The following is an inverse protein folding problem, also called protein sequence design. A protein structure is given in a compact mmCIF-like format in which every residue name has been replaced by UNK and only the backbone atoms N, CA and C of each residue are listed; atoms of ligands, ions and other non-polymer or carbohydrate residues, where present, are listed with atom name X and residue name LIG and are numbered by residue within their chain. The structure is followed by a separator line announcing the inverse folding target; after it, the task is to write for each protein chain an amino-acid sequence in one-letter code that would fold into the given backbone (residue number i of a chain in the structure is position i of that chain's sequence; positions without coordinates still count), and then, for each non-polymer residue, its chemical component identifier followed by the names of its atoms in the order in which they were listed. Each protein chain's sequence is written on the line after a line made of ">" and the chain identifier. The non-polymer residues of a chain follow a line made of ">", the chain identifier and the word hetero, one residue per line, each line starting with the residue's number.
data_IF_110019799447
#
_entry.id   IF_110019799447
#
_cell.length_a   1.000
_cell.length_b   1.000
_cell.length_c   1.000
_cell.angle_alpha   90.00
_cell.angle_beta   90.00
_cell.angle_gamma   90.00
#
_symmetry.space_group_name_H-M   'P 1'
#
loop_
_entity.id
_entity.type
_entity.pdbx_description
1 polymer ?
#
# COMPACT_ATOMS: atom_id res chain seq x y z
N UNK A 1 -5.93 8.77 -20.56
CA UNK A 1 -6.88 7.61 -20.02
C UNK A 1 -8.08 8.88 -19.30
N UNK A 2 -9.42 9.03 -19.84
CA UNK A 2 -10.38 10.27 -19.32
C UNK A 2 -10.52 9.65 -18.17
N UNK A 3 -10.17 10.34 -17.22
CA UNK A 3 -10.95 10.84 -15.82
C UNK A 3 -12.10 11.22 -15.81
N UNK A 4 -13.17 10.37 -16.77
CA UNK A 4 -15.09 10.68 -16.19
C UNK A 4 -15.28 10.89 -14.70
N UNK A 5 -15.12 12.15 -14.43
CA UNK A 5 -15.57 12.58 -13.24
C UNK A 5 -15.23 12.25 -11.76
N UNK A 6 -14.13 11.29 -11.82
CA UNK A 6 -13.56 11.16 -10.37
C UNK A 6 -13.28 11.98 -9.99
N UNK A 7 -14.06 12.36 -8.65
CA UNK A 7 -13.92 13.35 -7.43
C UNK A 7 -12.39 13.03 -6.62
N UNK A 8 -11.27 12.15 -6.65
CA UNK A 8 -10.54 11.49 -6.46
C UNK A 8 -9.29 12.19 -6.84
N UNK A 9 -8.31 12.57 -6.05
CA UNK A 9 -6.88 13.24 -6.16
C UNK A 9 -6.13 12.28 -6.49
N UNK A 10 -4.84 12.55 -7.03
CA UNK A 10 -3.84 11.83 -7.15
C UNK A 10 -3.07 11.11 -5.95
N UNK A 11 -3.33 11.53 -4.66
CA UNK A 11 -3.12 10.54 -3.28
C UNK A 11 -3.98 9.50 -3.33
N UNK A 12 -5.33 9.56 -3.15
CA UNK A 12 -6.12 9.05 -3.32
C UNK A 12 -5.91 7.78 -4.11
N UNK A 13 -5.33 8.02 -5.11
CA UNK A 13 -4.82 6.55 -6.19
C UNK A 13 -3.49 6.07 -5.33
N UNK A 14 -2.57 6.76 -5.43
CA UNK A 14 -1.59 6.10 -4.86
C UNK A 14 -1.79 5.13 -3.18
N UNK A 15 -2.90 5.93 -2.54
CA UNK A 15 -3.54 4.71 -1.14
C UNK A 15 -3.67 3.94 -1.88
N UNK A 16 -4.65 3.54 -2.90
CA UNK A 16 -5.37 2.74 -3.74
C UNK A 16 -4.07 1.26 -4.20
N UNK A 17 -3.52 1.89 -4.91
CA UNK A 17 -1.80 1.57 -5.52
C UNK A 17 -0.97 0.84 -4.65
N UNK A 18 -1.05 1.33 -2.74
CA UNK A 18 -0.07 1.01 -2.04
C UNK A 18 -1.14 -0.31 -1.36
N UNK A 19 -2.26 0.00 -1.25
CA UNK A 19 -3.21 -1.18 -0.19
C UNK A 19 -2.77 -2.35 -1.82
N UNK A 20 -3.19 -2.40 -2.80
CA UNK A 20 -3.28 -3.14 -3.29
C UNK A 20 -1.95 -3.56 -3.72
N UNK A 21 -0.81 -3.29 -4.14
CA UNK A 21 0.16 -3.67 -4.32
C UNK A 21 0.75 -4.76 -2.08
N UNK A 22 0.38 -4.10 -2.02
CA UNK A 22 0.49 -4.54 0.08
C UNK A 22 -0.40 -5.78 0.25
N UNK A 23 -1.57 -5.98 -0.45
CA UNK A 23 -3.04 -6.77 0.08
C UNK A 23 -3.44 -6.24 1.37
N UNK A 24 -3.18 -6.07 2.35
CA UNK A 24 -3.70 -5.63 3.11
C UNK A 24 -2.82 -5.00 4.19
N UNK A 25 -3.45 -3.30 4.62
CA UNK A 25 -2.63 -2.39 5.33
C UNK A 25 -3.69 -1.61 6.50
N UNK A 26 -2.73 -1.42 7.61
CA UNK A 26 -3.46 -0.61 8.54
C UNK A 26 -3.34 0.45 8.33
N UNK A 27 -4.06 2.01 8.66
CA UNK A 27 -4.05 3.34 8.82
C UNK A 27 -2.36 3.79 9.14
N UNK A 28 -1.77 3.16 9.88
CA UNK A 28 -0.58 3.02 10.55
C UNK A 28 0.73 3.28 9.32
N UNK A 29 0.63 1.67 8.54
CA UNK A 29 1.49 1.33 7.27
C UNK A 29 1.43 2.46 6.26
N UNK A 30 0.32 3.40 6.46
CA UNK A 30 -0.37 4.26 5.37
C UNK A 30 0.53 5.57 6.00
N UNK A 31 -0.08 6.08 7.38
CA UNK A 31 0.53 7.27 7.72
C UNK A 31 2.39 7.10 7.48
N UNK A 32 3.06 5.75 8.08
CA UNK A 32 4.23 5.44 8.05
C UNK A 32 4.60 6.25 6.14
N UNK A 33 4.31 5.40 5.12
CA UNK A 33 4.63 4.93 3.81
C UNK A 33 4.57 6.33 3.51
N UNK A 34 3.77 7.40 3.66
CA UNK A 34 3.08 8.31 2.58
C UNK A 34 3.90 9.39 4.13
N UNK A 35 4.50 9.47 5.11
CA UNK A 35 4.58 10.32 6.07
C UNK A 35 3.57 11.35 5.89
N UNK A 36 2.67 10.81 6.60
CA UNK A 36 1.35 11.91 6.33
C UNK A 36 1.72 12.79 8.02
N UNK A 37 1.07 13.82 8.31
CA UNK A 37 1.42 14.64 9.45
C UNK A 37 0.76 14.47 10.47
N UNK A 38 -0.57 14.11 10.05
CA UNK A 38 -1.33 13.17 11.00
C UNK A 38 -2.25 12.16 10.51
N UNK A 39 -2.24 11.29 11.36
CA UNK A 39 -3.46 10.03 11.70
C UNK A 39 -5.07 10.51 10.95
N UNK A 40 -5.24 11.70 11.34
CA UNK A 40 -6.36 11.73 11.31
C UNK A 40 -6.89 12.25 9.35
N UNK A 41 -5.58 12.78 8.67
CA UNK A 41 -5.97 12.82 7.66
C UNK A 41 -5.67 11.82 6.96
N UNK A 42 -4.98 10.53 7.31
CA UNK A 42 -4.95 8.95 6.56
C UNK A 42 -7.01 8.83 6.81
N UNK A 43 -7.57 8.89 8.33
CA UNK A 43 -8.18 8.24 8.18
C UNK A 43 -9.80 9.17 7.61
N UNK A 44 -9.32 10.14 7.22
CA UNK A 44 -10.26 11.10 5.97
C UNK A 44 -10.20 10.36 4.96
N UNK A 45 -9.33 10.03 4.35
CA UNK A 45 -8.89 9.50 2.69
C UNK A 45 -9.08 8.10 2.88
N UNK A 46 -9.05 7.81 3.74
CA UNK A 46 -9.22 6.27 3.77
C UNK A 46 -10.77 5.78 3.87
N UNK A 47 -11.24 6.65 4.72
CA UNK A 47 -13.38 6.48 5.17
C UNK A 47 -13.80 6.93 3.31
N UNK A 48 -13.22 8.42 3.18
CA UNK A 48 -13.42 8.87 1.70
C UNK A 48 -13.89 7.54 0.21
N UNK A 49 -12.49 6.54 0.29
CA UNK A 49 -12.08 5.42 -0.70
C UNK A 49 -13.50 4.30 0.03
N UNK A 50 -13.63 4.13 1.10
CA UNK A 50 -14.42 3.19 1.71
C UNK A 50 -15.56 3.51 1.25
N UNK A 51 -16.53 4.86 1.63
CA UNK A 51 -17.38 5.11 1.27
C UNK A 51 -18.12 5.09 0.05
N UNK A 52 -17.05 5.14 -1.12
CA UNK A 52 -17.27 4.71 -2.59
C UNK A 52 -17.06 3.27 -3.18
N UNK A 53 -16.57 2.44 -2.23
CA UNK A 53 -16.42 1.00 -2.41
C UNK A 53 -15.34 -0.10 -2.74
N UNK A 54 -14.24 1.74 -2.82
CA UNK A 54 -12.61 1.21 -3.43
C UNK A 54 -12.20 0.06 -2.06
N UNK A 55 -12.51 0.41 -0.80
CA UNK A 55 -11.68 -0.08 0.12
C UNK A 55 -12.82 -0.83 0.81
N UNK A 56 -12.58 -2.01 1.43
CA UNK A 56 -13.33 -2.78 2.71
C UNK A 56 -12.27 -2.49 4.22
N UNK A 57 -13.15 -2.41 4.92
CA UNK A 57 -12.23 -1.87 6.20
C UNK A 57 -13.11 -3.29 7.21
N UNK A 58 -12.21 -4.22 7.37
CA UNK A 58 -12.14 -5.04 8.73
C UNK A 58 -11.43 -4.86 10.05
N UNK A 59 -12.14 -5.40 11.33
CA UNK A 59 -11.66 -5.38 12.48
C UNK A 59 -10.87 -6.80 13.20
N UNK A 60 -9.38 -6.43 13.23
CA UNK A 60 -9.00 -7.73 13.72
C UNK A 60 -9.22 -7.56 15.43
N UNK A 61 -9.57 -8.89 15.99
CA UNK A 61 -9.75 -8.69 17.54
C UNK A 61 -10.35 -7.58 17.96
N UNK A 62 -11.11 -6.56 17.68
CA UNK A 62 -12.35 -5.50 17.26
C UNK A 62 -10.84 -4.27 18.29
N UNK A 63 -9.37 -4.56 18.00
CA UNK A 63 -8.55 -3.60 17.77
C UNK A 63 -7.75 -3.05 16.73
N UNK A 64 -7.76 -3.69 16.12
CA UNK A 64 -6.55 -3.54 15.00
C UNK A 64 -7.84 -3.27 13.68
N UNK A 65 -7.78 -2.13 12.77
CA UNK A 65 -8.31 -1.79 11.41
C UNK A 65 -7.20 -2.22 10.57
N UNK A 66 -8.10 -2.55 9.82
CA UNK A 66 -7.38 -3.33 8.79
C UNK A 66 -7.93 -3.04 7.08
N UNK A 67 -7.22 -2.51 6.20
CA UNK A 67 -7.81 -2.19 4.49
C UNK A 67 -7.48 -2.87 3.93
N UNK A 68 -8.18 -3.41 3.06
CA UNK A 68 -7.96 -4.17 1.84
C UNK A 68 -9.11 -3.82 0.46
N UNK A 69 -8.35 -4.04 -1.03
CA UNK A 69 -9.05 -3.11 -1.90
C UNK A 69 -10.01 -4.19 -2.78
N UNK A 70 -10.94 -3.12 -3.35
CA UNK A 70 -11.96 -4.33 -3.81
C UNK A 70 -11.77 -4.43 -5.43
N UNK A 71 -12.38 -5.40 -5.97
CA UNK A 71 -12.02 -5.46 -7.38
C UNK A 71 -12.00 -4.16 -8.39
N UNK A 72 -13.45 -3.36 -7.87
CA UNK A 72 -13.76 -2.03 -8.31
C UNK A 72 -12.25 -0.70 -8.43
N UNK A 73 -11.44 -1.26 -6.93
CA UNK A 73 -10.24 -0.19 -7.24
C UNK A 73 -9.03 -1.28 -7.66
N UNK A 74 -9.12 -1.99 -8.25
CA UNK A 74 -8.14 -2.79 -9.21
C UNK A 74 -8.00 -2.28 -10.33
N UNK A 75 -9.52 -2.49 -11.11
CA UNK A 75 -9.96 -2.19 -12.47
C UNK A 75 -9.94 -0.48 -12.34
N UNK A 76 -9.96 0.79 -11.45
CA UNK A 76 -9.55 1.75 -11.41
C UNK A 76 -8.12 2.36 -11.88
N UNK A 77 -6.76 1.21 -11.12
CA UNK A 77 -5.81 1.92 -11.11
C UNK A 77 -4.67 0.93 -12.37
N UNK A 78 -5.08 -0.10 -12.63
CA UNK A 78 -4.75 -1.01 -13.72
C UNK A 78 -3.83 -2.07 -12.61
N UNK A 79 -3.03 -1.81 -11.84
CA UNK A 79 -2.47 -2.68 -10.94
C UNK A 79 -3.01 -3.84 -10.91
N UNK A 80 -1.70 -5.04 -11.30
CA UNK A 80 -1.97 -6.51 -11.68
C UNK A 80 -1.82 -7.26 -9.81
N UNK A 81 -2.64 -6.94 -9.17
CA UNK A 81 -2.72 -7.80 -7.83
C UNK A 81 -3.79 -8.76 -7.85
N UNK A 82 -3.74 -9.17 -6.73
CA UNK A 82 -4.45 -10.71 -6.46
C UNK A 82 -5.09 -9.77 -5.13
N UNK A 83 -6.49 -9.58 -5.40
CA UNK A 83 -7.37 -9.23 -4.24
C UNK A 83 -7.39 -10.25 -3.64
N UNK A 84 -7.91 -10.90 -2.07
CA UNK A 84 -8.01 -11.80 -1.50
C UNK A 84 -9.50 -11.61 -1.43
N UNK A 85 -10.54 -12.56 -1.92
CA UNK A 85 -11.70 -12.87 -1.63
C UNK A 85 -12.32 -12.95 -0.31
N UNK A 86 -11.20 -14.03 0.73
CA UNK A 86 -11.57 -14.29 2.10
C UNK A 86 -10.07 -14.16 2.71
N UNK A 87 -10.36 -13.19 3.42
CA UNK A 87 -9.28 -13.10 4.51
C UNK A 87 -9.12 -13.75 5.79
N UNK A 88 -8.32 -14.74 5.93
CA UNK A 88 -8.78 -15.37 7.29
C UNK A 88 -7.14 -15.00 8.15
N UNK A 89 -7.65 -14.45 9.57
CA UNK A 89 -6.72 -14.09 10.63
C UNK A 89 -5.11 -14.15 10.11
N UNK A 90 -5.06 -15.74 9.70
CA UNK A 90 -3.55 -15.98 9.96
C UNK A 90 -2.46 -15.17 8.76
N UNK A 91 -3.55 -15.46 7.40
CA UNK A 91 -3.26 -14.61 6.06
C UNK A 91 -2.79 -12.61 6.35
N UNK A 92 -4.26 -12.28 7.31
CA UNK A 92 -3.97 -10.82 7.64
C UNK A 92 -2.47 -10.64 8.79
N UNK A 93 -2.17 -11.19 9.49
CA UNK A 93 -0.97 -11.29 10.60
C UNK A 93 -0.15 -11.05 9.46
N UNK A 94 0.31 -12.17 8.61
CA UNK A 94 0.93 -12.94 7.50
C UNK A 94 1.65 -11.41 7.16
N UNK A 95 0.70 -10.80 6.07
CA UNK A 95 0.72 -9.73 5.52
C UNK A 95 1.08 -8.48 6.48
N UNK A 96 0.62 -8.54 7.45
CA UNK A 96 0.50 -6.99 8.29
C UNK A 96 2.23 -7.13 8.71
N UNK A 97 2.64 -8.00 8.61
CA UNK A 97 3.84 -8.42 9.43
C UNK A 97 5.01 -8.23 8.16
N UNK A 98 4.31 -8.76 6.97
CA UNK A 98 5.81 -8.43 5.66
C UNK A 98 5.79 -6.90 5.50
N UNK A 99 4.51 -6.47 5.23
CA UNK A 99 4.41 -4.98 4.84
C UNK A 99 5.20 -3.75 6.09
N UNK A 100 5.36 -4.45 7.13
CA UNK A 100 6.36 -3.63 8.34
C UNK A 100 7.51 -3.91 8.22
N UNK A 101 8.39 -5.52 8.07
CA UNK A 101 9.14 -5.41 7.36
C UNK A 101 9.74 -4.68 6.18
N UNK A 102 8.87 -4.57 4.99
CA UNK A 102 8.89 -3.86 4.25
C UNK A 102 9.58 -2.41 4.28
N UNK A 103 8.09 -1.66 4.92
CA UNK A 103 8.62 -0.06 5.75
C UNK A 103 9.66 -0.15 6.58
N UNK A 104 10.26 -1.13 7.54
CA UNK A 104 11.24 -1.04 7.70
C UNK A 104 12.91 -0.78 7.03
N UNK A 105 12.42 -1.85 6.18
CA UNK A 105 14.23 -1.66 4.98
C UNK A 105 13.88 -0.53 4.06
N UNK A 106 12.85 0.06 4.01
CA UNK A 106 12.69 0.79 2.88
C UNK A 106 13.27 2.36 3.71
N UNK A 107 12.88 2.18 4.82
CA UNK A 107 13.33 3.61 5.91
C UNK A 107 14.70 3.16 6.36
N UNK A 108 15.17 2.09 6.27
CA UNK A 108 16.52 2.21 7.00
C UNK A 108 17.36 2.14 5.33
N UNK A 109 17.33 1.78 4.35
CA UNK A 109 17.88 2.21 3.09
C UNK A 109 17.84 3.61 2.86
N UNK A 110 16.51 4.26 2.88
CA UNK A 110 17.11 5.94 2.86
C UNK A 110 17.69 6.27 3.74
N UNK A 111 18.29 6.11 4.73
CA UNK A 111 19.12 6.57 6.12
C UNK A 111 20.56 5.97 5.29
N UNK A 112 20.50 5.43 4.24
CA UNK A 112 21.84 4.73 3.67
C UNK A 112 22.12 5.79 2.14
N UNK A 113 20.57 6.23 1.67
CA UNK A 113 20.59 6.43 0.48
C UNK A 113 20.76 5.17 -0.43
N UNK A 114 20.69 4.16 -0.57
CA UNK A 114 20.56 3.19 -1.01
C UNK A 114 18.77 3.13 -1.43
N UNK A 115 18.60 2.88 -2.66
CA UNK A 115 17.27 2.93 -3.21
C UNK A 115 16.76 1.61 -3.02
N UNK A 116 15.97 0.78 -2.00
CA UNK A 116 15.22 -0.58 -1.61
C UNK A 116 14.28 -0.75 -2.72
N UNK A 117 14.12 -1.72 -3.60
CA UNK A 117 12.62 -2.39 -4.35
C UNK A 117 12.80 -3.33 -3.90
N UNK A 118 11.55 -3.81 -3.42
CA UNK A 118 10.33 -4.94 -3.01
C UNK A 118 9.61 -5.31 -4.11
N UNK A 119 9.90 -6.71 -4.56
CA UNK A 119 8.59 -6.80 -5.33
C UNK A 119 8.11 -8.07 -4.78
N UNK A 120 6.66 -8.36 -4.77
CA UNK A 120 6.05 -9.71 -4.32
C UNK A 120 5.92 -10.26 -5.37
N UNK A 121 6.02 -11.93 -4.90
CA UNK A 121 5.41 -13.37 -5.88
C UNK A 121 4.26 -12.80 -6.48
N UNK A 122 4.25 -12.15 -8.26
CA UNK A 122 3.08 -11.95 -8.69
C UNK A 122 3.61 -11.21 -9.88
N UNK A 123 4.55 -10.49 -9.61
CA UNK A 123 4.98 -8.98 -9.94
C UNK A 123 6.16 -9.87 -10.83
N UNK A 124 5.53 -9.81 -12.00
CA UNK A 124 6.72 -10.67 -13.59
C UNK A 124 8.20 -9.56 -13.70
N UNK A 125 8.70 -9.47 -12.75
CA UNK A 125 9.69 -8.33 -13.35
C UNK A 125 11.34 -9.06 -12.74
N UNK A 126 12.41 -9.36 -12.70
CA UNK A 126 13.73 -10.03 -12.46
C UNK A 126 13.86 -8.80 -11.32
N UNK A 127 15.11 -9.12 -10.97
CA UNK A 127 15.72 -8.63 -9.22
C UNK A 127 16.77 -7.73 -9.93
N UNK A 128 16.82 -6.23 -10.05
CA UNK A 128 18.05 -5.55 -10.09
C UNK A 128 18.30 -4.86 -9.03
N UNK A 129 19.22 -5.13 -8.41
CA UNK A 129 20.27 -4.76 -6.92
C UNK A 129 21.07 -3.38 -8.41
N UNK A 130 20.67 -1.92 -8.35
CA UNK A 130 21.57 -1.03 -8.75
C UNK A 130 22.50 -0.53 -7.23
N UNK A 131 23.62 -1.18 -7.20
CA UNK A 131 24.67 -0.88 -6.30
C UNK A 131 24.98 0.71 -6.64
N UNK A 132 24.32 1.72 -6.05
CA UNK A 132 25.28 3.28 -6.10
C UNK A 132 26.74 3.41 -5.98
N UNK A 133 27.41 3.00 -7.00
CA UNK A 133 28.56 3.62 -7.96
C UNK A 133 28.08 4.17 -8.65
N UNK A 134 27.73 5.48 -9.57
CA UNK A 134 29.17 6.35 -9.30
C UNK A 134 29.26 8.20 -8.69
N UNK A 135 30.21 8.10 -7.64
CA UNK A 135 30.64 9.51 -7.82
C UNK A 135 31.36 9.90 -8.97
N UNK A 136 30.58 11.22 -8.94
CA UNK A 136 31.55 11.86 -10.14
C UNK A 136 32.66 12.35 -9.54
N UNK A 137 33.63 12.13 -10.55
CA UNK A 137 34.84 13.24 -10.78
C UNK A 137 34.81 13.69 -11.89
#
# INVERSE_FOLDING_TARGET
>A
MVLKYCSLKQKDLDYLEYILRNGMVTANQILLKFREPNSSRVYRRVKKLEDRGYLKHQRIAHKVGVYFATIEARDLTNVPATIPTKATIYTMQHELLMNDLILYYEFRSLNKGITFRYKREGEKGSISFFGTGWAYV
#
